data_IF_792667418812
#
_entry.id   IF_792667418812
#
_cell.length_a   1.000
_cell.length_b   1.000
_cell.length_c   1.000
_cell.angle_alpha   90.00
_cell.angle_beta   90.00
_cell.angle_gamma   90.00
#
_symmetry.space_group_name_H-M   'P 1'
#
loop_
_entity.id
_entity.type
_entity.pdbx_description
1 polymer ?
#
# COMPACT_ATOMS: atom_id res chain seq x y z
N UNK A 1 14.04 28.03 -1.68
CA UNK A 1 14.20 26.46 -1.83
C UNK A 1 13.85 26.26 -3.32
N UNK A 2 14.34 25.38 -4.41
CA UNK A 2 13.74 24.94 -5.73
C UNK A 2 13.25 23.91 -5.38
N UNK A 3 12.59 23.72 -6.88
CA UNK A 3 11.65 22.21 -6.60
C UNK A 3 12.43 20.75 -6.60
N UNK A 4 13.69 21.36 -7.49
CA UNK A 4 14.53 20.39 -7.05
C UNK A 4 15.56 19.72 -6.25
N UNK A 5 15.63 20.80 -5.25
CA UNK A 5 16.03 20.83 -3.58
C UNK A 5 15.20 20.30 -2.82
N UNK A 6 13.39 20.66 -3.14
CA UNK A 6 12.59 19.72 -2.16
C UNK A 6 12.61 18.15 -2.38
N UNK A 7 12.84 17.46 -3.90
CA UNK A 7 12.77 16.64 -4.39
C UNK A 7 13.56 15.38 -3.78
N UNK A 8 15.10 16.17 -3.62
CA UNK A 8 16.06 15.65 -3.08
C UNK A 8 15.71 15.03 -0.85
N UNK A 9 15.51 15.82 -0.55
CA UNK A 9 15.18 16.49 0.45
C UNK A 9 14.09 15.10 1.01
N UNK A 10 13.15 15.66 0.46
CA UNK A 10 11.51 14.72 0.31
C UNK A 10 12.50 12.67 0.10
N UNK A 11 13.14 12.52 -0.98
CA UNK A 11 13.51 11.36 -1.62
C UNK A 11 14.57 11.09 -0.20
N UNK A 12 15.43 11.68 0.36
CA UNK A 12 16.17 11.12 1.51
C UNK A 12 15.72 10.36 2.70
N UNK A 13 14.42 11.28 2.98
CA UNK A 13 13.37 10.95 4.14
C UNK A 13 12.87 9.71 4.08
N UNK A 14 12.09 9.72 2.37
CA UNK A 14 11.77 8.67 2.27
C UNK A 14 12.50 7.31 2.12
N UNK A 15 13.55 7.34 1.92
CA UNK A 15 14.11 6.32 2.09
C UNK A 15 14.60 5.52 3.48
N UNK A 16 14.55 6.67 4.56
CA UNK A 16 14.70 5.50 5.58
C UNK A 16 13.52 5.48 6.43
N UNK A 17 12.09 5.09 5.20
CA UNK A 17 11.17 4.71 5.86
C UNK A 17 10.19 5.59 6.27
N UNK A 18 10.41 6.87 6.83
CA UNK A 18 10.17 8.01 7.59
C UNK A 18 9.12 8.98 6.34
N UNK A 19 7.81 9.32 7.21
CA UNK A 19 7.39 10.39 6.42
C UNK A 19 8.04 11.70 6.39
N UNK A 20 8.09 12.69 5.22
CA UNK A 20 8.13 13.81 5.65
C UNK A 20 7.55 14.91 5.31
N UNK A 21 7.48 15.78 6.28
CA UNK A 21 7.00 16.60 6.96
C UNK A 21 7.55 18.29 6.76
N UNK A 22 6.43 18.96 5.66
CA UNK A 22 6.97 20.18 5.76
C UNK A 22 5.86 21.67 6.28
N UNK A 23 6.31 21.81 6.99
CA UNK A 23 5.21 23.08 7.41
C UNK A 23 5.81 24.47 7.31
N UNK A 24 4.76 25.34 6.70
CA UNK A 24 5.11 27.16 6.60
C UNK A 24 4.11 27.76 6.96
N UNK A 25 4.59 28.87 6.83
CA UNK A 25 3.42 29.97 6.97
C UNK A 25 3.81 30.64 6.11
N UNK A 26 5.50 31.17 5.79
CA UNK A 26 6.18 32.24 4.72
C UNK A 26 7.21 31.74 3.52
N UNK A 27 7.33 30.18 4.12
CA UNK A 27 7.92 29.72 2.81
C UNK A 27 7.41 29.21 1.35
N UNK A 28 8.12 28.90 0.37
CA UNK A 28 7.81 28.56 -1.24
C UNK A 28 6.84 27.34 -0.57
N UNK A 29 5.44 27.60 -1.11
CA UNK A 29 4.70 26.77 -0.68
C UNK A 29 4.25 25.82 -1.95
N UNK A 30 4.67 26.72 -3.17
CA UNK A 30 4.08 26.48 -4.68
C UNK A 30 5.11 25.05 -4.65
N UNK A 31 6.74 25.46 -4.74
CA UNK A 31 7.64 24.65 -4.90
C UNK A 31 7.43 23.03 -4.00
N UNK A 32 7.10 23.65 -2.90
CA UNK A 32 6.75 22.52 -2.18
C UNK A 32 5.54 21.21 -2.59
N UNK A 33 5.01 21.95 -3.20
CA UNK A 33 3.00 21.30 -3.67
C UNK A 33 3.77 20.59 -5.01
N UNK A 34 4.31 21.19 -6.08
CA UNK A 34 5.29 20.31 -6.95
C UNK A 34 6.27 19.73 -6.72
N UNK A 35 6.58 19.65 -5.47
CA UNK A 35 7.76 18.15 -5.33
C UNK A 35 6.86 17.07 -4.87
N UNK A 36 6.01 17.69 -4.10
CA UNK A 36 5.28 16.58 -3.31
C UNK A 36 4.13 15.98 -4.59
N UNK A 37 3.84 16.32 -5.63
CA UNK A 37 3.08 16.23 -6.39
C UNK A 37 3.90 14.99 -7.30
N UNK A 38 5.01 15.34 -7.22
CA UNK A 38 5.86 14.60 -8.07
C UNK A 38 6.19 12.97 -7.40
N UNK A 39 5.97 12.63 -6.19
CA UNK A 39 5.94 11.84 -5.62
C UNK A 39 4.54 10.84 -5.33
N UNK A 40 3.73 12.19 -5.29
CA UNK A 40 2.09 11.36 -5.32
C UNK A 40 1.89 10.75 -7.02
N UNK A 41 2.64 11.27 -8.01
CA UNK A 41 2.47 10.28 -9.37
C UNK A 41 2.96 8.98 -9.54
N UNK A 42 4.12 9.01 -8.53
CA UNK A 42 4.68 7.84 -7.90
C UNK A 42 4.22 6.71 -6.80
N UNK A 43 3.12 6.87 -7.02
CA UNK A 43 2.00 6.13 -5.77
C UNK A 43 2.65 6.32 -4.01
N UNK A 44 3.12 7.88 -4.06
CA UNK A 44 2.84 7.60 -3.07
C UNK A 44 1.74 8.43 -2.19
N UNK A 45 1.41 8.40 -0.82
CA UNK A 45 0.61 9.66 -0.18
C UNK A 45 0.96 10.23 0.40
N UNK A 46 0.26 11.02 -0.14
CA UNK A 46 0.31 13.10 -0.08
C UNK A 46 -0.71 13.83 0.69
N UNK A 47 -0.52 14.02 2.18
CA UNK A 47 -1.92 14.68 2.92
C UNK A 47 -1.46 16.23 2.91
N UNK A 48 -2.02 16.96 2.53
CA UNK A 48 -2.31 18.58 2.45
C UNK A 48 -3.12 19.10 3.36
N UNK A 49 -2.84 20.27 4.32
CA UNK A 49 -3.41 20.73 5.29
C UNK A 49 -3.53 22.32 5.50
N UNK A 50 -4.36 23.17 5.36
CA UNK A 50 -4.07 24.61 4.70
C UNK A 50 -5.01 24.81 6.23
N UNK A 51 -4.55 26.03 6.71
CA UNK A 51 -5.03 26.69 7.97
C UNK A 51 -4.99 27.52 7.96
N UNK A 52 -5.90 28.51 8.53
CA UNK A 52 -5.83 30.10 8.45
C UNK A 52 -4.83 30.22 9.67
N UNK A 53 -3.93 31.38 9.69
CA UNK A 53 -3.51 32.15 10.87
C UNK A 53 -4.08 33.67 10.84
N UNK A 54 -3.45 34.18 11.91
CA UNK A 54 -3.40 35.82 12.72
C UNK A 54 -2.59 35.95 11.63
N UNK A 55 -3.21 37.64 11.41
CA UNK A 55 -2.09 38.38 9.81
C UNK A 55 -2.72 37.98 8.66
N UNK A 56 -3.83 37.07 8.30
CA UNK A 56 -4.29 37.07 6.67
C UNK A 56 -3.14 35.80 5.95
N UNK A 57 -2.35 35.25 6.72
CA UNK A 57 -1.37 34.33 5.72
C UNK A 57 -2.60 32.98 6.52
N UNK A 58 -1.62 31.85 5.39
CA UNK A 58 -2.15 30.84 4.96
C UNK A 58 -0.97 30.17 6.08
N UNK A 59 -1.54 29.25 6.95
CA UNK A 59 -0.34 28.10 7.18
C UNK A 59 -0.05 26.55 6.50
N UNK A 60 0.26 25.89 5.81
CA UNK A 60 0.61 24.89 4.59
C UNK A 60 1.70 23.83 5.69
N UNK A 61 0.82 23.02 5.75
CA UNK A 61 1.15 21.50 5.87
C UNK A 61 1.13 20.60 4.70
N UNK A 62 2.61 19.90 4.72
CA UNK A 62 2.73 18.87 3.46
C UNK A 62 3.12 17.74 4.29
N UNK A 63 2.68 16.50 4.10
CA UNK A 63 2.98 14.94 4.37
C UNK A 63 3.18 14.33 3.38
N UNK A 64 4.39 13.77 3.07
CA UNK A 64 4.41 12.67 2.16
C UNK A 64 5.01 11.69 2.54
N UNK A 65 4.14 10.53 2.68
CA UNK A 65 4.08 9.11 3.52
C UNK A 65 4.97 8.48 2.27
N UNK A 66 6.00 7.17 2.93
CA UNK A 66 6.78 6.64 2.12
C UNK A 66 5.85 5.15 1.49
N UNK A 67 6.12 4.87 0.45
CA UNK A 67 5.23 3.52 -0.14
C UNK A 67 4.82 2.58 0.59
N UNK A 68 3.66 1.94 0.41
CA UNK A 68 3.29 0.84 1.08
C UNK A 68 4.04 -0.29 0.49
N UNK A 69 4.34 -0.87 1.22
CA UNK A 69 5.35 -1.80 0.63
C UNK A 69 4.63 -3.42 0.68
N UNK A 70 3.70 -3.17 1.80
CA UNK A 70 2.70 -4.27 1.93
C UNK A 70 1.54 -4.56 1.60
N UNK A 71 0.64 -4.98 1.21
CA UNK A 71 -0.78 -5.33 0.55
C UNK A 71 -1.46 -6.61 1.20
N UNK A 72 -2.69 -6.42 1.47
CA UNK A 72 -3.15 -7.76 1.71
C UNK A 72 -4.14 -7.58 1.52
N UNK A 73 -4.75 -8.70 0.90
CA UNK A 73 -6.14 -9.34 -0.33
C UNK A 73 -6.44 -10.74 0.55
N UNK A 74 -7.95 -10.47 0.21
CA UNK A 74 -9.05 -11.32 0.77
C UNK A 74 -9.15 -11.71 -0.46
N UNK A 75 -8.97 -13.46 -1.24
CA UNK A 75 -9.79 -13.53 -2.31
C UNK A 75 -11.25 -13.92 -2.10
N UNK A 76 -12.33 -13.58 -3.16
CA UNK A 76 -13.73 -13.55 -3.19
C UNK A 76 -13.95 -14.60 -4.44
N UNK A 77 -14.80 -15.35 -4.75
CA UNK A 77 -15.79 -16.37 -4.90
C UNK A 77 -15.32 -15.62 -6.51
N UNK A 78 -15.38 -14.63 -7.06
CA UNK A 78 -15.74 -13.85 -8.28
C UNK A 78 -14.06 -13.26 -8.95
N UNK A 79 -12.96 -13.40 -7.85
CA UNK A 79 -11.91 -12.46 -8.70
C UNK A 79 -11.48 -12.97 -9.57
N UNK A 80 -11.25 -12.19 -10.34
CA UNK A 80 -10.24 -12.48 -11.34
C UNK A 80 -8.61 -12.90 -10.97
N UNK A 81 -8.02 -13.66 -11.03
CA UNK A 81 -6.67 -14.03 -10.72
C UNK A 81 -6.18 -13.48 -11.69
N UNK A 82 -5.98 -13.69 -12.79
CA UNK A 82 -5.34 -12.49 -13.92
C UNK A 82 -5.12 -11.29 -13.48
N UNK A 83 -6.09 -10.39 -13.16
CA UNK A 83 -6.42 -9.16 -12.95
C UNK A 83 -5.79 -9.04 -11.33
N UNK A 84 -5.55 -9.49 -10.34
CA UNK A 84 -4.59 -9.73 -8.78
C UNK A 84 -3.36 -9.78 -9.15
N UNK A 85 -3.08 -10.50 -9.91
CA UNK A 85 -1.80 -10.80 -10.56
C UNK A 85 -1.29 -9.27 -10.97
N UNK A 86 -1.97 -9.43 -12.12
CA UNK A 86 -1.64 -7.92 -12.63
C UNK A 86 -1.43 -6.52 -11.26
N UNK A 87 -2.54 -6.60 -10.31
CA UNK A 87 -2.26 -5.62 -9.70
C UNK A 87 -0.76 -5.76 -8.43
N UNK A 88 -0.45 -6.81 -8.15
CA UNK A 88 0.76 -7.33 -7.63
C UNK A 88 1.99 -7.08 -8.77
N UNK A 89 2.19 -6.97 -9.54
CA UNK A 89 2.89 -6.86 -11.01
C UNK A 89 3.28 -5.62 -10.90
N UNK A 90 2.33 -4.69 -10.80
CA UNK A 90 2.44 -3.14 -11.29
C UNK A 90 2.04 -2.18 -10.39
N UNK A 91 1.81 -2.04 -8.92
CA UNK A 91 2.05 -1.91 -7.99
C UNK A 91 3.14 -1.41 -6.80
N UNK A 92 4.47 -2.58 -7.32
CA UNK A 92 5.54 -2.24 -7.01
C UNK A 92 5.80 -2.77 -5.34
N UNK A 93 4.66 -4.04 -4.67
CA UNK A 93 4.46 -4.11 -3.40
C UNK A 93 5.83 -5.20 -3.56
N UNK A 94 6.80 -5.39 -2.64
CA UNK A 94 7.31 -6.17 -1.60
C UNK A 94 7.07 -7.73 -0.80
N UNK A 95 5.67 -6.78 -0.08
CA UNK A 95 5.37 -8.33 0.56
C UNK A 95 3.47 -8.25 0.61
N UNK A 96 3.56 -9.44 -0.18
CA UNK A 96 1.84 -9.26 0.04
C UNK A 96 1.25 -10.13 0.98
N UNK A 97 0.01 -10.24 1.44
CA UNK A 97 -0.77 -11.08 2.21
C UNK A 97 -1.68 -11.45 1.83
N UNK A 98 -2.30 -12.93 1.38
CA UNK A 98 -3.58 -12.93 0.93
C UNK A 98 -4.02 -13.97 1.88
N UNK A 99 -5.45 -13.68 1.79
CA UNK A 99 -6.55 -14.86 2.74
C UNK A 99 -7.32 -15.55 1.92
N UNK A 100 -7.85 -16.84 1.63
CA UNK A 100 -8.44 -17.48 1.33
C UNK A 100 -9.39 -18.00 2.12
N UNK A 101 -10.48 -18.28 1.65
CA UNK A 101 -11.07 -19.19 2.32
C UNK A 101 -12.23 -20.16 1.75
N UNK A 102 -12.40 -21.56 2.51
CA UNK A 102 -12.98 -22.33 1.32
C UNK A 102 -12.32 -23.08 -0.04
N UNK A 103 -13.44 -22.59 -1.45
CA UNK A 103 -12.92 -23.05 -2.50
C UNK A 103 -12.03 -22.01 -3.22
N UNK A 104 -12.21 -20.86 -2.41
CA UNK A 104 -11.20 -19.82 -2.92
C UNK A 104 -9.54 -20.11 -2.76
N UNK A 105 -9.02 -21.34 -2.08
CA UNK A 105 -7.89 -21.46 -1.74
C UNK A 105 -7.12 -22.25 -2.87
N UNK A 106 -8.05 -22.71 -3.82
CA UNK A 106 -7.75 -23.30 -5.33
C UNK A 106 -7.03 -22.15 -6.35
N UNK A 107 -7.64 -20.93 -5.97
CA UNK A 107 -7.06 -19.95 -6.73
C UNK A 107 -5.91 -19.42 -6.02
N UNK A 108 -5.64 -19.48 -4.84
CA UNK A 108 -4.47 -18.72 -4.08
C UNK A 108 -3.28 -19.87 -4.81
N UNK A 109 -3.53 -20.80 -4.82
CA UNK A 109 -2.47 -21.79 -5.46
C UNK A 109 -2.00 -21.16 -6.62
N UNK A 110 -3.39 -21.29 -7.85
CA UNK A 110 -2.77 -20.39 -9.12
C UNK A 110 -1.31 -18.73 -8.65
N UNK A 111 -1.93 -18.17 -8.25
CA UNK A 111 -1.56 -16.86 -7.88
C UNK A 111 0.08 -17.44 -7.23
N UNK A 112 0.03 -18.46 -6.36
CA UNK A 112 0.96 -18.86 -5.92
C UNK A 112 2.02 -19.34 -7.08
N UNK A 113 1.74 -20.73 -7.95
CA UNK A 113 2.41 -20.86 -9.03
C UNK A 113 2.89 -19.65 -9.62
N UNK A 114 2.09 -18.78 -9.85
CA UNK A 114 3.17 -17.83 -10.97
C UNK A 114 3.78 -16.93 -9.65
N UNK A 115 3.58 -16.60 -8.34
CA UNK A 115 4.75 -15.77 -7.96
C UNK A 115 5.82 -16.90 -7.70
N UNK A 116 5.84 -17.60 -7.05
CA UNK A 116 6.84 -19.00 -7.30
C UNK A 116 7.83 -19.28 -8.37
N UNK A 117 7.67 -18.70 -9.92
CA UNK A 117 8.02 -18.52 -10.78
C UNK A 117 8.08 -17.22 -11.23
N UNK A 118 8.27 -16.36 -10.51
CA UNK A 118 8.28 -14.86 -10.77
C UNK A 118 9.09 -14.60 -9.56
N UNK A 119 9.98 -15.09 -8.76
CA UNK A 119 10.74 -14.12 -7.98
C UNK A 119 10.56 -13.73 -6.30
N UNK A 120 9.35 -14.41 -6.45
CA UNK A 120 8.70 -14.66 -5.06
C UNK A 120 8.45 -15.58 -4.45
N UNK A 121 9.16 -15.63 -2.82
CA UNK A 121 8.99 -16.89 -1.57
C UNK A 121 7.85 -16.35 -0.71
N UNK A 122 7.54 -17.73 -0.47
CA UNK A 122 6.38 -17.80 0.83
C UNK A 122 7.26 -17.62 2.30
N UNK A 123 6.86 -16.62 2.66
CA UNK A 123 7.74 -16.24 3.88
C UNK A 123 7.15 -16.59 5.43
N UNK A 124 5.39 -16.56 5.09
CA UNK A 124 4.65 -17.42 6.50
C UNK A 124 3.65 -18.23 5.88
N UNK A 125 3.10 -18.98 6.95
CA UNK A 125 1.65 -19.61 5.88
C UNK A 125 1.22 -19.94 7.37
N UNK A 126 -0.15 -20.01 7.74
CA UNK A 126 -1.04 -20.82 8.80
C UNK A 126 -2.56 -20.47 8.37
N UNK A 127 -3.12 -21.77 8.88
CA UNK A 127 -4.62 -21.80 8.37
C UNK A 127 -5.20 -21.35 10.25
N UNK A 128 -6.33 -20.83 9.38
CA UNK A 128 -7.62 -20.90 10.49
C UNK A 128 -8.52 -21.19 10.49
N UNK A 129 -9.62 -21.20 10.91
CA UNK A 129 -11.26 -21.49 10.89
C UNK A 129 -12.09 -20.63 10.57
N UNK A 130 -12.75 -19.92 10.03
CA UNK A 130 -13.78 -19.06 10.02
C UNK A 130 -15.63 -19.82 9.81
N UNK A 131 -16.37 -19.60 10.71
CA UNK A 131 -17.16 -20.31 11.65
C UNK A 131 -18.31 -19.00 11.54
N UNK A 132 -19.23 -19.44 10.26
CA UNK A 132 -20.64 -18.36 9.45
C UNK A 132 -21.67 -19.03 9.59
N UNK A 133 -22.71 -18.32 10.14
CA UNK A 133 -23.74 -18.59 10.59
C UNK A 133 -24.77 -18.32 9.10
N UNK A 134 -25.05 -19.33 8.34
CA UNK A 134 -25.78 -19.38 7.15
C UNK A 134 -27.39 -20.38 7.01
N UNK A 135 -28.29 -19.55 7.01
CA UNK A 135 -30.09 -20.39 7.54
C UNK A 135 -29.85 -20.88 8.99
N UNK A 136 -29.39 -19.93 9.59
CA UNK A 136 -29.39 -20.77 11.27
C UNK A 136 -28.68 -21.97 11.50
N UNK A 137 -27.52 -22.28 10.92
CA UNK A 137 -26.91 -23.53 10.39
C UNK A 137 -25.35 -23.11 10.48
N UNK A 138 -24.50 -23.39 11.73
CA UNK A 138 -22.79 -22.70 11.99
C UNK A 138 -21.95 -23.63 10.70
N UNK A 139 -21.51 -23.37 10.04
CA UNK A 139 -20.43 -23.50 9.27
C UNK A 139 -19.16 -23.37 9.39
N UNK A 140 -18.28 -24.16 9.43
CA UNK A 140 -16.86 -24.03 9.45
C UNK A 140 -15.79 -24.47 8.18
N UNK A 141 -15.19 -23.20 7.68
CA UNK A 141 -14.69 -22.85 6.46
C UNK A 141 -12.99 -22.98 7.09
N UNK A 142 -12.18 -23.57 6.36
CA UNK A 142 -10.58 -23.37 6.33
C UNK A 142 -10.45 -22.11 5.54
N UNK A 143 -9.39 -21.57 6.86
CA UNK A 143 -8.94 -20.30 5.48
C UNK A 143 -7.45 -20.80 6.14
N UNK A 144 -7.11 -20.29 4.84
CA UNK A 144 -5.47 -20.35 4.38
C UNK A 144 -4.92 -18.81 4.40
N UNK A 145 -3.97 -18.89 5.16
CA UNK A 145 -3.16 -17.09 5.27
C UNK A 145 -1.62 -17.82 4.27
N UNK A 146 -1.47 -16.81 3.97
CA UNK A 146 -0.05 -16.84 2.85
C UNK A 146 0.47 -15.25 2.90
N UNK A 147 1.82 -15.15 3.29
CA UNK A 147 2.22 -13.80 2.46
C UNK A 147 3.75 -14.26 2.32
N UNK A 148 3.90 -13.79 0.87
CA UNK A 148 4.84 -13.90 -0.04
C UNK A 148 5.66 -12.64 -0.21
N UNK A 149 6.99 -12.56 -0.49
CA UNK A 149 7.79 -11.76 -0.54
C UNK A 149 8.78 -11.77 -1.26
N UNK A 150 8.53 -10.56 -2.30
CA UNK A 150 9.54 -10.57 -3.19
C UNK A 150 11.34 -10.84 -3.03
N UNK A 151 12.01 -11.27 -4.20
CA UNK A 151 13.46 -11.81 -3.25
C UNK A 151 14.14 -10.68 -4.38
#
# INVERSE_FOLDING_TARGET
MQKYECIQQISAILEQNKPYVYQTTNGNKTFVLFAADTFRRQGHEVSIDIQPTQFFKTALTVVVHPRKTTIEFTLRRDDDIANLISKIKHAQYTTVSIRACGMTIRSLFGILDWSLHNGWYVDKTFMSTLTQQVDNVNQRNTTLHITIKKG
#
